data_IF_274707794947
#
_entry.id   IF_274707794947
#
_cell.length_a   1.000
_cell.length_b   1.000
_cell.length_c   1.000
_cell.angle_alpha   90.00
_cell.angle_beta   90.00
_cell.angle_gamma   90.00
#
_symmetry.space_group_name_H-M   'P 1'
#
loop_
_entity.id
_entity.type
_entity.pdbx_description
1 polymer ?
#
# COMPACT_ATOMS: atom_id res chain seq x y z
N UNK A 1 7.89 -4.41 32.73
CA UNK A 1 7.76 -4.61 31.35
C UNK A 1 7.05 -3.93 30.41
N UNK A 2 5.49 -3.32 31.28
CA UNK A 2 4.45 -2.49 30.76
C UNK A 2 5.18 -0.89 30.31
N UNK A 3 6.07 -0.87 31.29
CA UNK A 3 6.15 0.79 30.95
C UNK A 3 7.43 0.52 29.72
N UNK A 4 8.36 -0.33 29.66
CA UNK A 4 9.15 -0.45 27.68
C UNK A 4 8.38 -0.90 27.12
N UNK A 5 7.12 -1.58 27.24
CA UNK A 5 6.40 -1.69 26.01
C UNK A 5 5.66 -0.64 25.67
N UNK A 6 4.90 0.56 26.61
CA UNK A 6 4.49 1.64 26.17
C UNK A 6 5.58 2.57 25.52
N UNK A 7 6.94 2.66 26.20
CA UNK A 7 7.94 3.49 25.64
C UNK A 7 8.59 3.36 24.13
N UNK A 8 8.25 2.03 23.98
CA UNK A 8 8.40 1.84 22.42
C UNK A 8 7.68 1.85 21.57
N UNK A 9 6.22 1.93 22.16
CA UNK A 9 5.16 2.15 21.11
C UNK A 9 5.56 3.53 20.89
N UNK A 10 5.63 4.77 21.82
CA UNK A 10 5.58 6.16 21.77
C UNK A 10 6.58 6.03 20.74
N UNK A 11 7.44 5.61 21.02
CA UNK A 11 9.14 6.24 19.70
C UNK A 11 8.94 5.75 18.57
N UNK A 12 8.08 4.26 18.26
CA UNK A 12 7.83 3.76 16.89
C UNK A 12 6.94 4.78 16.81
N UNK A 13 5.94 5.39 17.20
CA UNK A 13 4.57 6.64 16.31
C UNK A 13 5.25 7.96 16.25
N UNK A 14 6.60 8.19 17.02
CA UNK A 14 7.13 9.44 16.76
C UNK A 14 8.34 9.51 15.59
N UNK A 15 8.63 8.32 15.51
CA UNK A 15 9.81 8.11 14.47
C UNK A 15 8.72 7.88 13.32
N UNK A 16 7.79 7.25 12.81
CA UNK A 16 6.99 7.22 11.84
C UNK A 16 6.10 8.82 11.25
N UNK A 17 5.82 8.94 12.31
CA UNK A 17 5.18 11.11 12.12
C UNK A 17 6.12 11.75 11.78
N UNK A 18 7.66 11.62 12.42
CA UNK A 18 8.47 12.23 11.76
C UNK A 18 9.44 12.00 10.55
N UNK A 19 9.47 10.67 9.96
CA UNK A 19 9.90 10.52 9.11
C UNK A 19 8.54 10.65 7.84
N UNK A 20 7.58 10.63 7.82
CA UNK A 20 6.14 10.58 7.11
C UNK A 20 6.25 12.23 7.06
N UNK A 21 6.38 13.44 8.30
CA UNK A 21 6.58 14.93 7.43
C UNK A 21 7.85 15.10 6.75
N UNK A 22 8.86 14.42 6.78
CA UNK A 22 10.29 14.20 6.06
C UNK A 22 9.96 14.07 4.61
N UNK A 23 9.00 13.04 4.72
CA UNK A 23 8.58 12.42 2.83
C UNK A 23 7.34 13.54 2.41
N UNK A 24 6.49 14.16 3.45
CA UNK A 24 5.67 15.27 3.17
C UNK A 24 6.13 16.13 2.89
N UNK A 25 7.31 17.09 3.03
CA UNK A 25 7.95 18.31 3.17
C UNK A 25 9.07 17.85 1.58
N UNK A 26 9.56 16.63 1.37
CA UNK A 26 10.06 16.50 0.16
C UNK A 26 9.64 16.58 -1.32
N UNK A 27 8.30 15.91 -1.25
CA UNK A 27 6.96 15.99 -2.27
C UNK A 27 6.78 17.28 -2.44
N UNK A 28 6.35 18.31 -1.01
CA UNK A 28 6.08 19.48 -1.66
C UNK A 28 7.18 20.09 -2.35
N UNK A 29 8.57 20.10 -1.71
CA UNK A 29 10.01 20.39 -2.86
C UNK A 29 9.71 20.15 -4.14
N UNK A 30 9.55 18.92 -4.81
CA UNK A 30 9.23 18.49 -6.06
C UNK A 30 8.33 18.52 -6.59
N UNK A 31 6.82 19.17 -5.68
CA UNK A 31 5.45 19.05 -6.94
C UNK A 31 5.62 20.41 -7.69
N UNK A 32 6.25 21.04 -7.75
CA UNK A 32 6.64 22.23 -8.49
C UNK A 32 6.96 22.01 -9.76
N UNK A 33 8.03 20.42 -9.80
CA UNK A 33 9.16 20.14 -11.24
C UNK A 33 8.43 19.33 -12.05
N UNK A 34 7.94 19.57 -12.99
CA UNK A 34 7.00 18.49 -14.14
C UNK A 34 8.13 17.25 -14.40
N UNK A 35 9.96 17.25 -14.20
CA UNK A 35 10.32 16.35 -14.28
C UNK A 35 10.35 15.27 -13.11
N UNK A 36 9.97 15.68 -12.10
CA UNK A 36 9.57 15.00 -10.81
C UNK A 36 7.99 14.42 -10.79
N UNK A 37 7.50 14.74 -11.26
CA UNK A 37 5.92 14.18 -11.60
C UNK A 37 5.92 12.87 -10.79
N UNK A 38 6.48 11.92 -11.97
CA UNK A 38 6.31 10.57 -11.31
C UNK A 38 7.00 10.47 -9.87
N UNK A 39 7.89 10.59 -10.10
CA UNK A 39 8.22 11.06 -8.43
C UNK A 39 7.65 10.73 -7.28
N UNK A 40 7.14 12.20 -7.71
CA UNK A 40 5.56 12.69 -6.45
C UNK A 40 4.39 11.80 -6.15
N UNK A 41 4.50 11.16 -7.60
CA UNK A 41 2.81 10.03 -7.44
C UNK A 41 3.43 8.87 -6.56
N UNK A 42 5.03 8.42 -6.72
CA UNK A 42 5.15 7.38 -6.49
C UNK A 42 5.39 7.50 -4.89
N UNK A 43 6.10 8.56 -4.74
CA UNK A 43 6.28 8.21 -3.06
C UNK A 43 4.68 9.02 -2.33
N UNK A 44 3.92 10.08 -3.00
CA UNK A 44 2.42 9.77 -2.72
C UNK A 44 1.71 8.62 -2.51
N UNK A 45 2.16 7.62 -3.41
CA UNK A 45 0.96 6.38 -3.08
C UNK A 45 1.31 5.95 -2.25
N UNK A 46 2.88 5.53 -1.65
CA UNK A 46 3.72 4.84 -0.76
C UNK A 46 2.72 5.18 0.10
N UNK A 47 2.84 6.58 0.71
CA UNK A 47 2.22 7.34 2.04
C UNK A 47 0.49 6.53 2.13
N UNK A 48 0.16 6.62 1.36
CA UNK A 48 -1.53 6.06 0.80
C UNK A 48 -1.53 4.43 1.02
N UNK A 49 -0.48 4.21 0.57
CA UNK A 49 -0.80 2.63 0.91
C UNK A 49 -0.78 2.13 2.14
N UNK A 50 0.14 2.64 2.87
CA UNK A 50 0.93 2.83 3.92
C UNK A 50 -0.59 3.24 5.01
N UNK A 51 -1.33 4.26 4.89
CA UNK A 51 -2.54 4.28 5.65
C UNK A 51 -3.18 3.03 5.41
N UNK A 52 -3.85 2.93 4.03
CA UNK A 52 -4.76 1.64 3.36
C UNK A 52 -4.36 0.02 4.03
N UNK A 53 -3.10 0.13 4.75
CA UNK A 53 -2.75 -1.08 5.36
C UNK A 53 -2.82 -0.69 6.70
N UNK A 54 -2.89 0.23 7.38
CA UNK A 54 -3.16 0.21 9.02
C UNK A 54 -4.90 0.29 9.23
N UNK A 55 -5.71 0.30 8.35
CA UNK A 55 -7.26 0.35 8.34
C UNK A 55 -7.41 -0.86 8.54
N UNK A 56 -6.64 -2.14 7.97
CA UNK A 56 -7.10 -3.45 7.61
C UNK A 56 -5.79 -3.90 9.08
N UNK A 57 -5.63 -3.66 10.06
CA UNK A 57 -4.31 -3.81 10.43
C UNK A 57 -5.06 -4.42 11.71
N UNK A 58 -6.11 -4.45 12.10
CA UNK A 58 -6.73 -5.03 13.19
C UNK A 58 -8.15 -6.04 12.61
N UNK A 59 -7.89 -6.66 11.52
CA UNK A 59 -8.15 -7.71 10.91
C UNK A 59 -8.30 -9.11 11.69
N UNK A 60 -9.71 -9.60 11.87
CA UNK A 60 -9.95 -10.97 12.39
C UNK A 60 -10.61 -11.68 11.38
N UNK A 61 -10.98 -12.84 11.53
CA UNK A 61 -12.24 -14.04 10.87
C UNK A 61 -12.82 -14.46 12.21
N UNK A 62 -14.29 -13.96 11.94
CA UNK A 62 -15.12 -14.45 13.16
C UNK A 62 -16.37 -15.26 12.00
N UNK A 63 -16.12 -16.30 12.73
CA UNK A 63 -17.41 -17.39 11.43
C UNK A 63 -17.49 -17.51 10.39
N UNK A 64 -16.22 -17.41 10.03
CA UNK A 64 -15.56 -17.22 8.49
C UNK A 64 -15.81 -15.92 7.97
N UNK A 65 -16.31 -14.82 8.43
CA UNK A 65 -16.11 -13.53 8.15
C UNK A 65 -14.92 -12.78 8.90
N UNK A 66 -14.80 -11.27 7.48
CA UNK A 66 -13.93 -10.37 7.89
C UNK A 66 -14.13 -9.48 8.81
N UNK A 67 -13.78 -9.15 10.31
CA UNK A 67 -14.12 -8.74 11.71
C UNK A 67 -13.37 -7.56 11.75
N UNK A 68 -13.29 -6.11 12.21
CA UNK A 68 -12.24 -5.75 13.02
C UNK A 68 -11.79 -4.70 11.67
N UNK A 69 -12.53 -4.50 10.70
CA UNK A 69 -12.08 -3.81 9.91
C UNK A 69 -12.82 -2.38 9.65
N UNK A 70 -12.81 -1.25 9.86
CA UNK A 70 -13.86 0.23 9.57
C UNK A 70 -13.82 -0.09 7.79
N UNK A 71 -15.06 -0.22 7.48
CA UNK A 71 -15.48 0.16 5.85
C UNK A 71 -15.72 1.20 5.25
N UNK A 72 -15.85 2.02 6.57
CA UNK A 72 -15.88 3.61 6.10
C UNK A 72 -14.80 4.24 5.67
N UNK A 73 -13.80 3.54 6.34
CA UNK A 73 -12.27 4.47 6.34
C UNK A 73 -11.60 3.58 5.58
N UNK A 74 -11.51 2.02 5.17
CA UNK A 74 -11.33 1.24 4.33
C UNK A 74 -11.63 1.94 3.36
N UNK A 75 -13.05 2.81 2.53
CA UNK A 75 -13.17 2.42 1.81
C UNK A 75 -13.18 3.96 0.88
N UNK A 76 -13.15 5.03 1.96
CA UNK A 76 -12.44 5.99 1.62
C UNK A 76 -10.86 5.84 1.43
N UNK A 77 -10.20 5.04 1.88
CA UNK A 77 -8.69 5.03 1.57
C UNK A 77 -8.78 4.34 0.27
N UNK A 78 -9.79 3.28 -0.19
CA UNK A 78 -9.38 2.84 -1.64
C UNK A 78 -9.32 3.65 -2.48
N UNK A 79 -10.54 4.03 -2.33
CA UNK A 79 -10.97 5.41 -3.44
C UNK A 79 -9.99 6.55 -4.00
N UNK A 80 -9.30 6.75 -2.91
CA UNK A 80 -8.12 7.70 -2.78
C UNK A 80 -6.79 6.85 -3.72
N UNK A 81 -6.89 5.58 -3.30
CA UNK A 81 -5.57 4.95 -3.76
C UNK A 81 -5.97 4.25 -5.16
N UNK A 82 -6.94 4.26 -5.54
CA UNK A 82 -7.40 3.85 -6.50
C UNK A 82 -7.30 5.41 -7.75
N UNK A 83 -7.79 6.61 -7.01
CA UNK A 83 -7.22 7.97 -8.03
C UNK A 83 -5.68 7.80 -8.11
N UNK A 84 -5.00 7.61 -7.59
CA UNK A 84 -3.98 8.01 -7.16
C UNK A 84 -2.89 6.90 -8.14
N UNK A 85 -3.51 5.83 -8.06
CA UNK A 85 -2.69 4.75 -8.84
C UNK A 85 -2.97 4.67 -10.59
N UNK A 86 -4.88 5.17 -10.66
CA UNK A 86 -4.76 5.79 -12.16
C UNK A 86 -4.33 6.81 -12.48
N UNK A 87 -3.80 8.16 -11.77
CA UNK A 87 -2.96 9.15 -12.27
C UNK A 87 -1.19 8.53 -12.28
N UNK A 88 -0.58 7.76 -11.60
CA UNK A 88 0.59 6.99 -11.67
C UNK A 88 1.15 6.26 -13.19
N UNK A 89 -0.32 5.54 -13.09
CA UNK A 89 0.01 4.28 -14.17
C UNK A 89 -0.34 5.31 -15.38
N UNK A 90 -0.68 6.41 -15.80
CA UNK A 90 -1.47 7.23 -16.83
C UNK A 90 -0.21 8.31 -16.93
N UNK A 91 0.74 8.06 -15.96
CA UNK A 91 1.80 9.33 -16.05
C UNK A 91 3.11 8.52 -16.33
N UNK A 92 2.87 7.13 -15.91
CA UNK A 92 4.24 6.47 -16.40
C UNK A 92 4.54 6.14 -18.03
N UNK A 93 2.62 5.68 -18.26
CA UNK A 93 2.41 5.75 -19.92
C UNK A 93 2.64 6.84 -21.14
N UNK A 94 2.45 7.70 -19.89
CA UNK A 94 2.56 9.05 -21.13
C UNK A 94 3.87 9.21 -21.03
N UNK A 95 4.94 8.70 -20.38
CA UNK A 95 5.96 9.16 -20.31
C UNK A 95 6.22 10.46 -19.16
N UNK A 96 5.46 10.96 -18.56
CA UNK A 96 5.87 11.61 -17.79
C UNK A 96 7.17 11.85 -16.80
N UNK A 97 8.07 12.89 -16.98
CA UNK A 97 8.69 12.66 -15.53
C UNK A 97 9.68 11.39 -15.36
N UNK A 98 9.66 10.13 -16.74
CA UNK A 98 10.26 8.80 -16.83
C UNK A 98 11.69 9.60 -16.93
N UNK A 99 12.42 10.57 -17.50
CA UNK A 99 13.44 10.81 -17.55
C UNK A 99 14.36 11.00 -16.37
N UNK A 100 13.65 11.16 -14.89
CA UNK A 100 14.15 11.57 -14.19
C UNK A 100 14.55 10.15 -13.28
N UNK A 101 14.43 8.85 -14.42
CA UNK A 101 14.45 7.38 -13.52
C UNK A 101 15.78 6.99 -14.23
N UNK A 102 16.60 6.81 -13.61
CA UNK A 102 17.81 5.98 -14.04
C UNK A 102 17.87 5.09 -14.99
N UNK A 103 18.86 5.00 -16.59
CA UNK A 103 18.29 4.03 -17.75
C UNK A 103 18.32 2.80 -17.37
N UNK A 104 18.88 2.40 -15.89
CA UNK A 104 18.93 0.80 -15.72
C UNK A 104 17.69 0.37 -14.58
N UNK A 105 17.08 1.25 -14.20
CA UNK A 105 15.85 1.60 -12.96
C UNK A 105 14.32 1.66 -13.54
N UNK A 106 14.42 1.49 -14.77
CA UNK A 106 12.94 1.65 -15.59
C UNK A 106 12.03 1.01 -15.26
N UNK A 107 12.70 -0.31 -15.05
CA UNK A 107 11.76 -1.86 -15.34
C UNK A 107 11.31 -2.06 -13.81
N UNK A 108 11.77 -1.65 -13.22
CA UNK A 108 11.39 -1.49 -11.65
C UNK A 108 10.22 -0.58 -10.92
N UNK A 109 10.54 0.69 -11.97
CA UNK A 109 9.11 2.01 -11.95
C UNK A 109 8.05 1.39 -12.62
N UNK A 110 8.21 0.04 -13.63
CA UNK A 110 7.19 -0.61 -14.15
C UNK A 110 6.49 -1.81 -13.24
N UNK A 111 7.65 -2.38 -12.79
CA UNK A 111 7.04 -3.48 -11.92
C UNK A 111 6.38 -2.79 -10.76
N UNK A 112 6.96 -1.48 -10.11
CA UNK A 112 5.99 -0.94 -8.81
C UNK A 112 4.99 -0.59 -9.52
N UNK A 113 4.58 0.04 -10.42
CA UNK A 113 3.16 -0.14 -11.37
C UNK A 113 2.38 -0.73 -11.19
N UNK A 114 2.85 -2.06 -11.73
CA UNK A 114 1.93 -3.24 -11.70
C UNK A 114 2.01 -4.00 -9.91
N UNK A 115 2.61 -3.46 -9.25
CA UNK A 115 2.24 -3.98 -8.01
C UNK A 115 1.25 -3.07 -7.20
N UNK A 116 1.46 -1.61 -7.49
CA UNK A 116 0.41 -0.76 -7.33
C UNK A 116 -1.16 -1.50 -7.89
N UNK A 117 -0.99 -1.84 -8.98
CA UNK A 117 -2.45 -2.08 -9.62
C UNK A 117 -2.80 -3.37 -8.84
N UNK A 118 -1.57 -4.43 -8.32
CA UNK A 118 -2.37 -5.59 -7.73
C UNK A 118 -2.46 -5.38 -6.30
N UNK A 119 -2.23 -4.36 -5.32
CA UNK A 119 -2.25 -3.68 -4.49
C UNK A 119 -3.88 -3.41 -4.50
N UNK A 120 -4.08 -2.41 -5.05
CA UNK A 120 -5.32 -1.98 -5.57
C UNK A 120 -6.73 -2.80 -5.58
N UNK A 121 -5.99 -4.07 -6.29
CA UNK A 121 -7.09 -5.21 -6.77
C UNK A 121 -7.64 -5.98 -5.03
N UNK A 122 -6.68 -6.22 -4.50
CA UNK A 122 -6.42 -6.71 -3.81
C UNK A 122 -7.48 -6.08 -2.45
N UNK A 123 -7.07 -5.00 -1.81
CA UNK A 123 -7.76 -3.97 -1.50
C UNK A 123 -9.21 -3.90 -1.33
N UNK A 124 -9.62 -2.82 -3.27
CA UNK A 124 -11.24 -3.35 -3.46
C UNK A 124 -11.45 -4.73 -3.29
N UNK A 125 -10.96 -5.97 -3.25
CA UNK A 125 -11.54 -6.96 -2.70
C UNK A 125 -11.87 -7.21 -1.32
N UNK A 126 -10.90 -7.11 -0.28
CA UNK A 126 -10.94 -6.66 0.83
C UNK A 126 -12.44 -6.02 1.65
N UNK A 127 -12.36 -4.69 0.43
CA UNK A 127 -13.67 -3.59 0.87
C UNK A 127 -14.88 -4.35 0.26
N UNK A 128 -14.81 -4.80 -0.53
CA UNK A 128 -15.97 -5.79 -1.24
C UNK A 128 -16.70 -6.56 -0.15
N UNK A 129 -15.29 -7.49 0.07
CA UNK A 129 -15.79 -8.65 1.23
C UNK A 129 -16.21 -8.02 2.08
N UNK A 130 -15.84 -7.32 3.21
CA UNK A 130 -16.18 -6.44 4.25
C UNK A 130 -17.34 -5.82 4.20
N UNK A 131 -17.90 -4.98 3.02
CA UNK A 131 -19.12 -4.85 2.42
C UNK A 131 -20.19 -5.36 2.74
N UNK A 132 -19.79 -6.07 1.93
CA UNK A 132 -20.97 -7.30 1.60
C UNK A 132 -21.21 -8.38 2.36
N UNK A 133 -20.07 -8.41 3.43
CA UNK A 133 -20.26 -9.72 4.54
C UNK A 133 -20.05 -10.68 4.18
N UNK A 134 -19.30 -11.16 2.96
CA UNK A 134 -18.89 -12.15 2.07
C UNK A 134 -18.07 -12.92 3.30
N UNK A 135 -18.42 -13.90 3.19
CA UNK A 135 -17.70 -15.08 4.00
C UNK A 135 -16.72 -16.03 2.63
N UNK A 136 -15.60 -15.88 3.34
CA UNK A 136 -14.64 -17.08 2.77
C UNK A 136 -15.05 -18.59 2.99
N UNK A 137 -14.90 -19.19 1.70
CA UNK A 137 -15.50 -20.69 1.51
C UNK A 137 -14.22 -21.33 2.51
N UNK A 138 -15.06 -22.84 2.54
CA UNK A 138 -13.92 -23.82 3.60
C UNK A 138 -12.57 -23.86 3.10
N UNK A 139 -12.69 -23.96 1.80
CA UNK A 139 -10.82 -23.95 1.20
C UNK A 139 -10.26 -22.20 1.47
N UNK A 140 -10.75 -21.34 1.48
CA UNK A 140 -9.96 -19.87 2.13
C UNK A 140 -9.61 -19.84 3.58
N UNK A 141 -10.80 -21.16 4.11
CA UNK A 141 -10.95 -20.96 5.86
C UNK A 141 -9.34 -21.43 6.05
N UNK A 142 -9.27 -22.77 5.61
CA UNK A 142 -8.07 -23.84 5.61
C UNK A 142 -6.64 -23.44 5.30
N UNK A 143 -6.51 -22.55 4.15
CA UNK A 143 -5.76 -21.71 3.76
C UNK A 143 -5.30 -20.62 4.69
N UNK A 144 -6.39 -19.75 5.40
CA UNK A 144 -6.07 -19.07 6.26
C UNK A 144 -5.56 -19.62 7.42
N UNK A 145 -5.87 -20.47 7.69
CA UNK A 145 -5.74 -21.18 8.97
C UNK A 145 -4.22 -21.87 8.99
N UNK A 146 -3.76 -22.14 7.76
CA UNK A 146 -1.98 -22.75 7.27
C UNK A 146 -1.22 -22.19 7.87
N UNK A 147 -0.71 -21.45 8.31
CA UNK A 147 0.21 -20.28 9.41
C UNK A 147 0.79 -19.65 8.21
N UNK A 148 1.23 -20.35 6.82
CA UNK A 148 2.30 -19.88 5.75
C UNK A 148 1.43 -19.08 4.70
N UNK A 149 -0.03 -19.98 4.67
CA UNK A 149 -0.42 -19.70 3.46
C UNK A 149 -1.44 -18.62 2.86
N UNK A 150 -1.77 -17.57 4.17
CA UNK A 150 -3.08 -16.82 3.97
C UNK A 150 -2.77 -15.80 3.10
N UNK A 151 -1.56 -15.46 2.66
CA UNK A 151 -1.62 -14.09 1.80
C UNK A 151 -1.80 -14.69 0.13
N UNK A 152 -2.52 -16.29 -0.22
CA UNK A 152 -2.87 -16.98 -0.95
C UNK A 152 -4.09 -16.74 -1.16
N UNK A 153 -5.21 -16.32 -0.06
CA UNK A 153 -6.20 -16.10 -0.12
C UNK A 153 -6.41 -14.97 -0.71
N UNK A 154 -7.15 -15.08 -2.14
CA UNK A 154 -7.56 -13.80 -2.46
C UNK A 154 -8.81 -12.69 -1.83
N UNK A 155 -8.65 -11.33 -1.84
CA UNK A 155 -9.10 -10.74 -0.96
C UNK A 155 -8.98 -10.99 0.44
N UNK A 156 -7.85 -11.46 0.46
CA UNK A 156 -7.79 -11.48 2.57
C UNK A 156 -6.20 -9.84 2.47
N UNK A 157 -6.26 -9.77 3.66
CA UNK A 157 -5.16 -8.43 4.30
C UNK A 157 -3.85 -8.95 4.43
N UNK A 158 -3.36 -9.76 4.77
CA UNK A 158 -2.42 -10.96 4.37
C UNK A 158 -1.82 -10.57 2.18
N UNK A 159 -2.75 -10.70 1.98
CA UNK A 159 -2.47 -10.79 0.73
C UNK A 159 -2.10 -9.05 0.07
N UNK A 160 -2.68 -8.45 0.48
CA UNK A 160 -2.61 -6.73 0.51
C UNK A 160 -1.45 -6.54 1.39
N UNK A 161 -0.47 -6.83 2.41
CA UNK A 161 0.22 -6.59 3.11
C UNK A 161 1.44 -7.44 1.90
N UNK A 162 1.08 -8.51 1.47
CA UNK A 162 2.49 -9.02 0.78
C UNK A 162 2.31 -7.98 -0.53
N UNK A 163 1.49 -7.75 -1.31
CA UNK A 163 1.45 -7.39 -2.70
C UNK A 163 2.47 -5.79 -2.24
N UNK A 164 1.97 -4.81 -1.21
CA UNK A 164 2.35 -3.67 -0.68
C UNK A 164 4.23 -4.07 -0.51
N UNK A 165 4.34 -4.99 0.09
CA UNK A 165 6.26 -5.28 0.38
C UNK A 165 6.68 -5.44 -0.94
N UNK A 166 5.96 -6.13 -2.19
CA UNK A 166 6.70 -6.38 -3.45
C UNK A 166 6.65 -5.20 -3.94
N UNK A 167 5.41 -4.27 -3.97
CA UNK A 167 5.69 -2.55 -4.17
C UNK A 167 7.05 -2.13 -3.36
N UNK A 168 7.15 -1.92 -2.70
CA UNK A 168 8.47 -1.65 -1.73
C UNK A 168 9.66 -1.98 -2.17
N UNK A 169 9.54 -3.17 -2.41
CA UNK A 169 10.81 -3.85 -3.21
C UNK A 169 11.71 -3.05 -4.03
N UNK A 170 10.33 -2.91 -5.09
CA UNK A 170 10.48 -2.62 -6.14
C UNK A 170 11.07 -1.26 -6.14
N UNK A 171 10.46 -0.22 -5.18
CA UNK A 171 10.78 1.34 -4.76
C UNK A 171 12.57 1.14 -4.80
N UNK A 172 12.43 0.40 -3.63
CA UNK A 172 13.89 0.69 -3.21
C UNK A 172 14.84 0.48 -4.44
N UNK A 173 14.73 0.04 -5.20
CA UNK A 173 15.61 -0.28 -6.91
C UNK A 173 15.48 0.76 -7.31
N UNK A 174 14.91 1.44 -7.40
CA UNK A 174 14.17 2.33 -8.23
C UNK A 174 15.11 3.69 -8.33
N UNK A 175 16.51 4.12 -8.87
CA UNK A 175 17.13 5.07 -8.91
C UNK A 175 17.10 6.26 -9.53
N UNK A 176 16.94 7.80 -8.71
CA UNK A 176 16.09 9.11 -9.49
C UNK A 176 17.50 9.50 -9.40
N UNK A 177 17.19 10.11 -10.95
CA UNK A 177 18.85 11.31 -11.05
C UNK A 177 18.05 12.23 -10.77
N UNK A 178 19.27 13.27 -10.30
CA UNK A 178 18.88 14.34 -9.79
C UNK A 178 19.24 15.54 -10.33
#
# INVERSE_FOLDING_TARGET
FNAFHTASQELDDRVNTANRGITERRIARMASDPRRAVQVLVERHLLLADDTLKTIHDWNVERGHLTGIDVEALTAQVTQLETLTDQLTAAIGAGQGTASVDATSGHWLSSYASNASELLTQAKGVMRRVRDNESFSRGEMMTLGSGGGAWMVDAAPPRMVREYNEMIDQYNRIRWVQ
#
